data_IF_294563299199
#
_entry.id   IF_294563299199
#
_cell.length_a   1.000
_cell.length_b   1.000
_cell.length_c   1.000
_cell.angle_alpha   90.00
_cell.angle_beta   90.00
_cell.angle_gamma   90.00
#
_symmetry.space_group_name_H-M   'P 1'
#
loop_
_entity.id
_entity.type
_entity.pdbx_description
1 polymer ?
#
# COMPACT_ATOMS: atom_id res chain seq x y z
N UNK A 1 1.92 13.87 28.26
CA UNK A 1 1.89 14.60 26.91
C UNK A 1 1.18 13.71 25.84
N UNK A 2 -0.19 14.08 25.49
CA UNK A 2 -1.38 13.13 24.73
C UNK A 2 -0.61 13.04 23.02
N UNK A 3 -0.04 11.39 23.09
CA UNK A 3 0.13 10.96 21.74
C UNK A 3 -1.07 11.29 21.23
N UNK A 4 -0.89 12.04 19.64
CA UNK A 4 -1.81 11.92 18.89
C UNK A 4 -2.30 10.79 18.18
N UNK A 5 -3.11 10.32 17.66
CA UNK A 5 -3.02 9.64 16.55
C UNK A 5 -2.88 10.06 14.82
N UNK A 6 -1.57 9.21 14.62
CA UNK A 6 -1.31 9.94 12.99
C UNK A 6 -2.10 8.89 11.96
N UNK A 7 -2.73 9.61 11.64
CA UNK A 7 -3.83 9.69 10.69
C UNK A 7 -2.69 9.68 9.20
N UNK A 8 -2.66 8.24 8.55
CA UNK A 8 -2.16 8.50 7.50
C UNK A 8 -2.98 7.85 6.00
N UNK A 9 -3.45 8.88 4.93
CA UNK A 9 -3.80 8.33 3.82
C UNK A 9 -2.79 7.85 3.03
N UNK A 10 -3.34 6.28 2.41
CA UNK A 10 -2.55 5.94 1.41
C UNK A 10 -2.98 5.37 0.18
N UNK A 11 -2.45 5.70 -0.84
CA UNK A 11 -2.61 4.95 -2.30
C UNK A 11 -2.08 4.11 -2.43
N UNK A 12 -2.91 3.03 -2.85
CA UNK A 12 -2.23 1.65 -3.56
C UNK A 12 -2.55 1.41 -4.71
N UNK A 13 -1.81 0.86 -5.73
CA UNK A 13 -2.05 1.11 -7.57
C UNK A 13 -1.76 -0.81 -7.26
N UNK A 14 -2.96 -1.77 -7.64
CA UNK A 14 -2.58 -3.00 -8.24
C UNK A 14 -2.08 -3.32 -9.32
N UNK A 15 -1.69 -3.90 -9.80
CA UNK A 15 -1.26 -4.36 -11.45
C UNK A 15 -0.42 -5.75 -11.48
N UNK A 16 -0.17 -6.19 -12.68
CA UNK A 16 0.15 -7.91 -12.89
C UNK A 16 1.45 -7.67 -13.39
N UNK A 17 2.24 -8.20 -12.71
CA UNK A 17 3.69 -8.79 -13.30
C UNK A 17 3.58 -10.24 -12.97
N UNK A 18 4.10 -10.42 -14.24
CA UNK A 18 3.75 -12.15 -14.99
C UNK A 18 2.75 -12.57 -14.61
N UNK A 19 2.67 -13.59 -14.12
CA UNK A 19 1.34 -14.11 -13.32
C UNK A 19 0.86 -14.39 -11.54
N UNK A 20 1.37 -12.59 -11.33
CA UNK A 20 0.94 -12.54 -9.92
C UNK A 20 0.43 -10.76 -9.86
N UNK A 21 -0.44 -10.68 -9.00
CA UNK A 21 -0.71 -9.78 -7.97
C UNK A 21 0.42 -9.12 -7.78
N UNK A 22 0.70 -7.20 -8.00
CA UNK A 22 0.89 -6.67 -7.24
C UNK A 22 -0.05 -5.52 -6.54
N UNK A 23 0.15 -5.73 -4.67
CA UNK A 23 -0.36 -4.18 -4.77
C UNK A 23 1.19 -3.15 -3.92
N UNK A 24 1.07 -2.17 -4.54
CA UNK A 24 2.14 -1.42 -3.94
C UNK A 24 1.42 0.29 -3.45
N UNK A 25 2.06 0.35 -2.29
CA UNK A 25 1.87 1.68 -1.72
C UNK A 25 2.68 2.48 -1.88
N UNK A 26 1.63 3.42 -1.96
CA UNK A 26 2.55 4.84 -2.68
C UNK A 26 3.45 5.96 -1.67
N UNK A 27 2.89 5.94 -0.68
CA UNK A 27 3.62 6.86 0.40
C UNK A 27 4.74 5.83 1.08
N UNK A 28 5.11 4.87 1.36
CA UNK A 28 5.99 4.22 1.71
C UNK A 28 6.71 3.31 1.20
N UNK A 29 6.39 3.25 -0.81
CA UNK A 29 7.21 2.32 -1.35
C UNK A 29 7.45 1.00 -1.37
N UNK A 30 6.59 0.39 -0.50
CA UNK A 30 6.19 -1.23 -0.59
C UNK A 30 5.23 -1.82 -0.89
N UNK A 31 6.09 -2.67 -1.37
CA UNK A 31 4.82 -3.77 -2.37
C UNK A 31 4.42 -5.32 -1.32
N UNK A 32 3.23 -5.54 -1.91
CA UNK A 32 2.96 -7.13 -1.69
C UNK A 32 2.43 -8.17 -3.05
N UNK A 33 2.79 -9.31 -3.19
CA UNK A 33 2.64 -9.63 -4.26
C UNK A 33 1.85 -11.04 -3.42
N UNK A 34 0.88 -11.57 -4.63
CA UNK A 34 0.18 -12.86 -4.37
C UNK A 34 -0.47 -13.51 -5.11
N UNK A 35 -0.97 -14.46 -5.55
CA UNK A 35 -2.05 -15.29 -6.77
C UNK A 35 -3.04 -14.63 -6.72
N UNK A 36 -3.36 -13.91 -6.37
CA UNK A 36 -4.73 -12.66 -6.13
C UNK A 36 -4.29 -11.75 -5.68
N UNK A 37 -5.56 -10.64 -5.98
CA UNK A 37 -5.57 -8.95 -4.96
C UNK A 37 -5.43 -9.29 -3.64
N UNK A 38 -6.17 -10.23 -3.11
CA UNK A 38 -6.20 -10.12 -1.31
C UNK A 38 -5.12 -10.43 -0.92
N UNK A 39 -3.93 -11.27 -1.64
CA UNK A 39 -3.19 -11.71 -1.34
C UNK A 39 -1.81 -11.07 -0.67
N UNK A 40 -2.13 -10.32 -2.15
CA UNK A 40 -1.19 -8.91 -2.97
C UNK A 40 -1.00 -8.08 -1.07
N UNK A 41 -2.43 -7.97 -1.36
CA UNK A 41 -2.78 -6.84 0.10
C UNK A 41 -2.77 -6.89 1.27
N UNK A 42 -2.70 -8.60 1.26
CA UNK A 42 -2.28 -9.24 2.68
C UNK A 42 -0.47 -9.15 3.23
N UNK A 43 0.03 -9.25 2.11
CA UNK A 43 1.21 -9.60 1.90
C UNK A 43 2.00 -8.07 2.23
N UNK A 44 0.96 -6.99 1.40
CA UNK A 44 1.36 -5.34 1.46
C UNK A 44 1.05 -4.96 3.24
N UNK A 45 -0.07 -5.41 3.53
CA UNK A 45 -0.67 -5.03 5.35
C UNK A 45 0.80 -5.77 5.76
N UNK A 46 1.37 -6.57 6.34
CA UNK A 46 2.57 -7.25 6.31
C UNK A 46 3.52 -6.53 6.78
N UNK A 47 3.91 -5.89 5.35
CA UNK A 47 5.39 -5.29 4.98
C UNK A 47 4.98 -4.02 5.41
N UNK A 48 3.46 -3.47 5.66
CA UNK A 48 3.14 -1.68 6.19
C UNK A 48 3.80 -1.77 8.25
N UNK A 49 2.90 -3.14 8.04
CA UNK A 49 3.18 -3.43 9.91
C UNK A 49 4.73 -3.56 10.14
N UNK A 50 5.26 -4.37 9.64
CA UNK A 50 6.76 -4.29 9.72
C UNK A 50 7.55 -2.85 9.66
N UNK A 51 7.71 -2.48 8.47
CA UNK A 51 7.99 -1.02 8.42
C UNK A 51 7.69 -0.30 9.66
N UNK A 52 6.42 0.17 9.92
CA UNK A 52 6.11 1.35 11.07
C UNK A 52 6.68 0.52 12.29
N UNK A 53 6.76 -0.45 12.74
CA UNK A 53 7.52 -1.27 14.02
C UNK A 53 9.09 -0.84 14.07
N UNK A 54 9.38 -1.12 12.79
CA UNK A 54 11.19 -0.55 12.65
C UNK A 54 11.17 0.43 12.97
N UNK A 55 10.60 1.23 12.45
CA UNK A 55 10.66 3.11 12.52
C UNK A 55 10.33 3.33 13.67
N UNK A 56 9.71 2.39 14.62
CA UNK A 56 9.64 3.54 15.50
C UNK A 56 11.01 2.53 16.96
N UNK A 57 10.93 1.02 16.66
CA UNK A 57 12.32 0.19 17.39
C UNK A 57 13.28 0.74 17.45
N UNK A 58 14.00 1.98 16.24
CA UNK A 58 14.66 2.46 15.86
C UNK A 58 14.96 4.17 16.12
N UNK A 59 13.99 4.71 16.56
CA UNK A 59 13.53 5.57 16.79
C UNK A 59 14.02 7.05 15.53
N UNK A 60 13.69 6.16 14.01
CA UNK A 60 13.61 6.97 12.92
C UNK A 60 12.06 6.67 11.96
N UNK A 61 10.89 8.11 12.71
CA UNK A 61 9.98 8.08 11.87
C UNK A 61 10.63 8.51 9.97
N UNK A 62 11.32 9.15 9.81
CA UNK A 62 11.81 9.88 8.44
C UNK A 62 11.69 7.84 7.52
N UNK A 63 12.14 7.04 7.78
CA UNK A 63 12.17 5.93 7.26
C UNK A 63 10.95 5.44 7.05
N UNK A 64 9.91 5.80 7.16
CA UNK A 64 8.48 5.33 7.02
C UNK A 64 7.92 6.01 5.81
N UNK A 65 8.29 7.22 5.59
CA UNK A 65 7.88 8.21 4.57
C UNK A 65 8.89 8.12 3.10
N UNK A 66 8.84 6.93 2.42
CA UNK A 66 9.61 7.13 1.13
C UNK A 66 8.67 6.94 0.26
N UNK A 67 8.39 8.28 -0.47
CA UNK A 67 7.70 8.09 -1.97
C UNK A 67 7.80 6.67 -2.76
N UNK A 68 7.41 5.82 -3.49
CA UNK A 68 7.34 5.44 -4.64
C UNK A 68 8.15 5.91 -5.98
N UNK A 69 8.71 5.24 -6.50
CA UNK A 69 8.87 5.70 -8.36
C UNK A 69 7.79 6.61 -8.71
N UNK A 70 7.77 7.81 -9.92
CA UNK A 70 7.01 8.57 -10.19
C UNK A 70 5.95 7.67 -11.11
N UNK A 71 6.67 6.46 -11.43
CA UNK A 71 6.01 5.38 -12.68
C UNK A 71 4.58 4.74 -11.94
N UNK A 72 4.55 4.37 -10.70
CA UNK A 72 3.45 4.18 -9.76
C UNK A 72 2.68 4.74 -9.81
N UNK A 73 2.67 6.29 -9.21
CA UNK A 73 2.73 7.12 -9.38
C UNK A 73 1.00 7.59 -10.85
N UNK A 74 2.12 7.46 -12.14
CA UNK A 74 0.64 7.39 -13.39
C UNK A 74 0.17 6.27 -13.62
N UNK A 75 0.73 5.11 -13.05
CA UNK A 75 0.02 3.61 -13.27
C UNK A 75 -1.20 3.92 -12.18
N UNK A 76 -1.35 4.62 -10.78
CA UNK A 76 -2.09 5.09 -10.18
C UNK A 76 -3.03 5.58 -10.61
N UNK A 77 -2.69 7.02 -11.50
CA UNK A 77 -3.77 7.97 -12.19
C UNK A 77 -4.31 7.23 -13.39
N UNK A 78 -4.11 6.19 -14.25
CA UNK A 78 -4.43 5.96 -14.75
C UNK A 78 -5.22 4.62 -14.43
N UNK A 79 -5.09 4.25 -13.41
CA UNK A 79 -5.53 2.89 -12.93
C UNK A 79 -7.06 3.34 -12.42
N UNK A 80 -8.38 2.35 -12.91
CA UNK A 80 -9.45 2.62 -12.87
C UNK A 80 -9.51 2.19 -11.25
N UNK A 81 -10.76 2.52 -10.52
CA UNK A 81 -11.22 2.37 -9.61
C UNK A 81 -11.92 1.10 -9.41
N UNK A 82 -11.22 -0.38 -8.93
CA UNK A 82 -11.73 -1.69 -8.85
C UNK A 82 -13.26 -1.94 -9.23
N UNK A 83 -13.49 -2.68 -9.89
CA UNK A 83 -14.71 -2.93 -10.64
C UNK A 83 -15.93 -3.31 -9.65
N UNK A 84 -15.50 -3.85 -8.64
CA UNK A 84 -16.14 -4.31 -7.17
C UNK A 84 -16.46 -3.33 -5.93
N UNK A 85 -17.34 -2.95 -5.54
CA UNK A 85 -17.53 -2.52 -4.38
C UNK A 85 -17.75 -3.19 -3.71
N UNK A 86 -16.71 -4.04 -2.90
CA UNK A 86 -16.78 -5.06 -1.89
C UNK A 86 -15.52 -5.09 -1.46
N UNK A 87 -15.84 -4.34 -0.08
CA UNK A 87 -14.68 -4.70 1.12
C UNK A 87 -13.49 -4.93 1.24
N UNK A 88 -12.48 -4.46 0.12
CA UNK A 88 -11.06 -4.45 0.52
C UNK A 88 -11.23 -3.70 1.89
N UNK A 89 -11.13 -4.40 2.82
CA UNK A 89 -10.43 -4.21 4.14
C UNK A 89 -9.63 -4.26 4.96
N UNK A 90 -8.80 -3.05 4.80
CA UNK A 90 -7.62 -2.82 4.76
C UNK A 90 -7.55 -2.31 6.74
N UNK A 91 -6.89 -3.79 7.28
CA UNK A 91 -6.80 -3.33 9.11
C UNK A 91 -5.48 -3.69 8.97
N UNK A 92 -4.77 -2.62 9.44
CA UNK A 92 -3.67 -2.61 9.52
C UNK A 92 -3.55 -2.59 11.22
N UNK A 93 -3.24 -3.47 12.24
CA UNK A 93 -2.96 -3.68 13.29
C UNK A 93 -1.80 -3.56 14.12
N UNK A 94 -0.66 -2.92 14.54
CA UNK A 94 0.50 -2.65 15.03
C UNK A 94 0.44 -2.72 16.33
N UNK A 95 0.63 -3.70 16.87
CA UNK A 95 0.54 -3.82 18.44
C UNK A 95 1.77 -2.98 19.31
N UNK A 96 2.94 -2.58 18.15
CA UNK A 96 3.69 -1.75 18.96
C UNK A 96 3.69 -0.06 18.42
N UNK A 97 2.03 -0.02 17.93
CA UNK A 97 1.76 1.82 17.77
C UNK A 97 0.63 1.61 17.37
N UNK A 98 0.15 1.27 18.64
CA UNK A 98 -1.75 1.35 18.18
C UNK A 98 -2.10 2.91 18.35
N UNK A 99 -1.55 3.65 17.99
CA UNK A 99 -1.67 5.56 17.66
C UNK A 99 -1.61 5.31 16.24
N UNK A 100 -1.12 4.54 14.97
CA UNK A 100 -1.19 4.50 13.86
C UNK A 100 -2.52 4.19 13.31
N UNK A 101 -2.97 5.27 12.68
CA UNK A 101 -4.66 4.60 11.91
C UNK A 101 -4.07 5.09 10.56
N UNK A 102 -4.21 4.04 9.52
CA UNK A 102 -4.77 4.02 8.30
C UNK A 102 -6.04 4.32 7.60
N UNK A 103 -6.48 5.70 7.23
CA UNK A 103 -7.30 5.72 6.92
C UNK A 103 -7.80 5.99 5.75
N UNK A 104 -9.07 5.52 5.59
CA UNK A 104 -9.77 5.42 3.88
C UNK A 104 -8.73 5.41 2.77
N UNK A 105 -8.13 4.10 2.65
CA UNK A 105 -6.94 3.86 1.57
C UNK A 105 -7.56 4.01 0.38
N UNK A 106 -6.99 4.49 -0.46
CA UNK A 106 -7.64 4.44 -2.25
C UNK A 106 -6.99 3.52 -2.77
N UNK A 107 -7.89 2.67 -3.54
CA UNK A 107 -7.64 1.44 -4.36
C UNK A 107 -7.43 1.84 -6.08
N UNK A 108 -6.40 1.78 -6.92
CA UNK A 108 -6.67 1.77 -8.11
C UNK A 108 -6.27 0.45 -8.95
N UNK A 109 -6.72 -0.16 -9.78
CA UNK A 109 -5.98 -1.71 -10.66
C UNK A 109 -5.61 -1.00 -11.98
N UNK A 110 -4.27 -0.80 -12.20
CA UNK A 110 -3.78 -0.63 -13.92
C UNK A 110 -3.57 -1.67 -14.39
N UNK A 111 -4.46 -1.89 -15.93
CA UNK A 111 -4.21 -2.68 -16.84
C UNK A 111 -3.23 -2.94 -17.58
N UNK A 112 -2.02 -3.17 -16.94
CA UNK A 112 -0.65 -3.47 -18.07
C UNK A 112 -1.10 -4.11 -19.84
N UNK A 113 -2.08 -4.24 -19.63
CA UNK A 113 -2.10 -5.34 -21.03
C UNK A 113 -1.56 -3.90 -22.46
N UNK A 114 -1.61 -2.61 -21.76
CA UNK A 114 -1.96 -1.78 -22.81
C UNK A 114 -0.69 -1.68 -23.01
N UNK A 115 0.51 -2.03 -22.12
CA UNK A 115 2.00 -1.60 -22.02
C UNK A 115 2.62 -2.70 -23.52
N UNK A 116 2.09 -3.54 -23.95
CA UNK A 116 2.31 -4.75 -24.77
C UNK A 116 2.76 -4.28 -25.96
N UNK A 117 2.80 -3.04 -26.12
CA UNK A 117 2.98 -2.06 -28.12
C UNK A 117 4.39 -1.18 -27.57
N UNK A 118 5.85 -1.47 -27.09
CA UNK A 118 6.76 -0.57 -27.12
C UNK A 118 8.09 -1.50 -27.49
#
# INVERSE_FOLDING_TARGET
MRMRDLRIPIRIVFYREDNRWMAHCLEFDLLGDGTTREQALECLSGAIVAQIATSIEHNNPANLFSPAEGKYFQMFAEGKSPRAEGDLSFHLQVPSAPHVVIEEPEFREYDNSDLAFA
#
